data_IF_009884684912
#
_entry.id   IF_009884684912
#
_cell.length_a   1.000
_cell.length_b   1.000
_cell.length_c   1.000
_cell.angle_alpha   90.00
_cell.angle_beta   90.00
_cell.angle_gamma   90.00
#
_symmetry.space_group_name_H-M   'P 1'
#
loop_
_entity.id
_entity.type
_entity.pdbx_description
1 polymer ?
#
# COMPACT_ATOMS: atom_id res chain seq x y z
N UNK A 1 -6.12 9.29 -19.99
CA UNK A 1 -5.69 9.90 -19.41
C UNK A 1 -4.41 9.95 -19.52
N UNK A 2 -4.05 10.99 -20.21
CA UNK A 2 -2.29 11.18 -20.85
C UNK A 2 -2.02 11.65 -19.59
N UNK A 3 -0.21 11.11 -19.28
CA UNK A 3 0.77 11.40 -18.28
C UNK A 3 1.93 11.73 -18.75
N UNK A 4 2.49 13.14 -18.36
CA UNK A 4 3.93 13.67 -18.71
C UNK A 4 5.32 13.39 -17.93
N UNK A 5 6.04 12.64 -18.34
CA UNK A 5 6.93 12.05 -17.53
C UNK A 5 7.70 13.11 -17.14
N UNK A 6 8.49 13.50 -16.07
CA UNK A 6 8.99 14.69 -15.07
C UNK A 6 10.55 14.77 -14.63
N UNK A 7 10.32 13.35 -13.79
CA UNK A 7 11.16 13.37 -12.79
C UNK A 7 11.83 11.63 -13.38
N UNK A 8 11.32 10.97 -13.87
CA UNK A 8 11.83 9.57 -14.21
C UNK A 8 12.52 9.40 -16.21
N UNK A 9 12.97 8.37 -16.22
CA UNK A 9 13.24 8.17 -17.44
C UNK A 9 12.69 6.74 -17.87
N UNK A 10 12.19 6.76 -18.96
CA UNK A 10 11.37 5.40 -19.96
C UNK A 10 12.71 4.17 -19.64
N UNK A 11 11.99 2.95 -19.23
CA UNK A 11 13.22 1.77 -19.28
C UNK A 11 14.10 1.93 -18.19
N UNK A 12 13.85 3.06 -17.10
CA UNK A 12 15.17 3.11 -15.98
C UNK A 12 14.19 2.73 -14.82
N UNK A 13 14.80 2.14 -13.65
CA UNK A 13 14.22 2.38 -12.51
C UNK A 13 13.98 3.93 -11.88
N UNK A 14 12.59 3.90 -11.53
CA UNK A 14 12.40 5.22 -10.61
C UNK A 14 13.65 5.12 -9.42
N UNK A 15 14.05 4.47 -8.77
CA UNK A 15 14.95 4.67 -8.10
C UNK A 15 16.82 4.61 -8.37
N UNK A 16 16.73 4.41 -9.88
CA UNK A 16 18.38 4.71 -10.18
C UNK A 16 19.06 5.70 -9.58
N UNK A 17 18.53 6.83 -9.20
CA UNK A 17 19.12 7.96 -9.58
C UNK A 17 18.91 8.50 -7.84
N UNK A 18 18.71 7.54 -6.75
CA UNK A 18 18.54 7.31 -6.01
C UNK A 18 19.35 7.00 -4.76
N UNK A 19 20.66 7.53 -3.75
CA UNK A 19 21.22 6.56 -3.21
C UNK A 19 20.00 6.05 -1.96
N UNK A 20 20.54 5.11 -0.92
CA UNK A 20 19.79 4.30 -0.73
C UNK A 20 20.74 4.03 0.36
N UNK A 21 20.50 3.98 2.12
CA UNK A 21 21.27 3.53 3.14
C UNK A 21 20.70 3.04 4.44
N UNK A 22 21.09 1.83 4.53
CA UNK A 22 20.57 1.34 5.84
C UNK A 22 20.73 1.73 7.14
N UNK A 23 19.66 1.89 7.87
CA UNK A 23 19.81 2.24 9.15
C UNK A 23 18.78 1.19 10.10
N UNK A 24 18.72 1.66 11.51
CA UNK A 24 17.90 0.97 12.40
C UNK A 24 17.03 1.96 13.07
N UNK A 25 15.65 1.50 13.40
CA UNK A 25 14.87 2.33 14.18
C UNK A 25 14.62 1.59 15.66
N UNK A 26 15.08 2.60 16.82
CA UNK A 26 14.47 2.22 18.14
C UNK A 26 14.28 3.30 18.96
N UNK A 27 13.30 2.85 19.37
CA UNK A 27 12.13 3.68 20.14
C UNK A 27 12.12 3.19 21.83
N UNK A 28 12.39 3.93 22.60
CA UNK A 28 12.87 3.54 24.33
C UNK A 28 11.88 4.80 24.95
N UNK A 29 10.99 4.04 26.38
CA UNK A 29 10.77 4.92 27.21
C UNK A 29 11.07 5.67 27.76
N UNK A 30 11.10 6.39 29.28
CA UNK A 30 12.13 7.67 29.52
C UNK A 30 12.91 6.63 30.29
N UNK A 31 12.36 5.40 30.74
CA UNK A 31 12.86 4.56 31.93
C UNK A 31 14.10 3.64 30.75
N UNK A 32 14.28 3.59 30.14
CA UNK A 32 15.44 2.96 28.84
C UNK A 32 14.79 1.58 28.17
N UNK A 33 13.65 1.68 28.56
CA UNK A 33 13.15 0.19 28.04
C UNK A 33 12.86 0.14 26.49
N UNK A 34 12.84 -0.96 25.70
CA UNK A 34 13.30 -1.08 24.07
C UNK A 34 11.08 -1.00 24.08
N UNK A 35 10.73 0.21 23.23
CA UNK A 35 9.49 -0.20 23.06
C UNK A 35 9.35 -0.91 21.27
N UNK A 36 9.93 -0.47 20.35
CA UNK A 36 9.95 -1.12 19.59
C UNK A 36 11.29 -0.74 19.08
N UNK A 37 11.92 -1.82 18.00
CA UNK A 37 13.17 -2.25 17.53
C UNK A 37 13.09 -2.26 16.39
N UNK A 38 13.95 -1.96 14.89
CA UNK A 38 13.54 -2.51 13.77
C UNK A 38 15.46 -2.64 13.24
N UNK A 39 15.71 -3.39 12.76
CA UNK A 39 17.15 -3.43 12.20
C UNK A 39 17.20 -3.50 10.66
N UNK A 40 17.98 -3.43 9.56
CA UNK A 40 18.53 -3.27 8.46
C UNK A 40 17.48 -2.89 7.55
N UNK A 41 16.73 -1.69 7.77
CA UNK A 41 15.92 -0.76 7.32
C UNK A 41 16.46 -0.19 5.62
N UNK A 42 15.94 0.31 4.81
CA UNK A 42 16.53 0.31 3.32
C UNK A 42 16.13 1.41 3.25
N UNK A 43 16.24 3.04 3.78
CA UNK A 43 15.40 4.52 3.04
C UNK A 43 16.43 5.10 2.03
N UNK A 44 15.77 6.11 1.85
CA UNK A 44 16.47 7.09 1.00
C UNK A 44 17.22 7.60 1.84
N UNK A 45 18.77 8.01 1.03
CA UNK A 45 20.00 8.61 2.29
C UNK A 45 19.56 9.96 2.79
N UNK A 46 18.69 10.95 1.95
CA UNK A 46 18.23 12.23 2.43
C UNK A 46 17.16 12.14 3.42
N UNK A 47 16.49 11.02 3.98
CA UNK A 47 15.49 11.34 4.92
C UNK A 47 16.26 10.94 6.70
N UNK A 48 15.41 11.91 7.19
CA UNK A 48 15.81 12.24 8.03
C UNK A 48 15.36 10.62 9.18
N UNK A 49 16.08 11.02 10.47
CA UNK A 49 15.85 9.83 11.12
C UNK A 49 14.43 9.51 11.93
N UNK A 50 13.97 10.62 12.54
CA UNK A 50 11.99 10.94 12.34
C UNK A 50 11.23 10.62 11.18
N UNK A 51 11.91 10.49 9.61
CA UNK A 51 10.81 9.69 9.33
C UNK A 51 11.50 8.27 8.87
N UNK A 52 12.46 8.07 8.47
CA UNK A 52 12.52 6.67 9.39
C UNK A 52 12.11 5.84 10.21
N UNK A 53 11.83 6.52 11.39
CA UNK A 53 11.49 5.71 12.31
C UNK A 53 9.81 5.62 12.36
N UNK A 54 9.29 6.60 11.95
CA UNK A 54 8.12 6.68 11.33
C UNK A 54 7.17 5.96 10.30
N UNK A 55 7.96 5.53 9.32
CA UNK A 55 8.09 4.80 8.46
C UNK A 55 8.11 3.02 9.27
N UNK A 56 9.09 3.00 9.84
CA UNK A 56 9.39 1.63 10.54
C UNK A 56 8.09 1.25 11.77
N UNK A 57 7.87 2.23 12.04
CA UNK A 57 6.77 2.06 13.56
C UNK A 57 5.46 1.60 12.69
N UNK A 58 4.95 2.35 11.95
CA UNK A 58 4.06 3.00 11.59
C UNK A 58 3.87 2.28 10.19
N UNK A 59 4.29 2.39 9.22
CA UNK A 59 4.00 2.32 7.79
C UNK A 59 4.50 0.49 7.22
N UNK A 60 6.15 -0.12 7.53
CA UNK A 60 6.16 -1.18 7.09
C UNK A 60 5.53 -2.17 7.75
N UNK A 61 5.06 -2.89 6.95
CA UNK A 61 4.24 -4.24 7.20
C UNK A 61 4.82 -5.01 8.14
N UNK A 62 4.92 -5.70 9.30
CA UNK A 62 5.63 -5.94 10.14
C UNK A 62 5.48 -7.72 10.27
N UNK A 63 4.78 -8.08 9.41
CA UNK A 63 4.14 -9.35 9.28
C UNK A 63 3.59 -10.02 8.04
N UNK A 64 3.79 -11.33 7.92
CA UNK A 64 2.91 -11.86 6.79
C UNK A 64 3.00 -11.35 5.16
N UNK A 65 4.04 -10.83 4.81
CA UNK A 65 4.67 -10.62 3.53
C UNK A 65 5.30 -11.91 3.18
N UNK A 66 4.59 -12.51 2.07
CA UNK A 66 5.45 -13.99 1.68
C UNK A 66 6.45 -13.76 1.10
N UNK A 67 7.70 -14.42 1.24
CA UNK A 67 8.96 -14.50 1.26
C UNK A 67 8.98 -14.95 -0.71
N UNK A 68 8.13 -15.58 -0.86
CA UNK A 68 7.79 -15.53 -2.71
C UNK A 68 6.47 -15.14 -3.08
N UNK A 69 6.44 -14.97 -4.18
CA UNK A 69 5.07 -14.39 -4.50
C UNK A 69 4.99 -15.15 -6.65
N UNK A 70 4.06 -14.93 -6.53
CA UNK A 70 3.72 -15.48 -8.55
C UNK A 70 2.40 -14.62 -8.52
N UNK A 71 2.38 -13.92 -10.10
CA UNK A 71 1.44 -13.43 -10.60
C UNK A 71 0.53 -13.95 -10.62
N UNK A 72 -0.99 -13.31 -10.61
CA UNK A 72 -2.31 -13.90 -10.61
C UNK A 72 -2.63 -13.41 -11.94
N UNK A 73 -2.59 -14.41 -13.31
CA UNK A 73 -2.84 -13.93 -14.64
C UNK A 73 -4.16 -13.34 -14.52
N UNK A 74 -4.53 -12.07 -14.99
CA UNK A 74 -5.65 -11.84 -15.59
C UNK A 74 -5.82 -10.83 -17.07
N UNK A 75 -7.13 -10.87 -17.65
CA UNK A 75 -7.10 -10.55 -18.82
C UNK A 75 -7.27 -8.99 -18.93
N UNK A 76 -6.45 -8.78 -20.13
CA UNK A 76 -6.49 -7.79 -20.56
C UNK A 76 -5.42 -7.00 -19.58
N UNK A 77 -4.97 -7.08 -18.73
CA UNK A 77 -3.91 -6.52 -18.13
C UNK A 77 -1.67 -6.79 -18.60
N UNK A 78 -1.31 -5.61 -18.66
CA UNK A 78 -0.13 -5.69 -19.08
C UNK A 78 0.51 -7.01 -17.75
N UNK A 79 1.17 -7.90 -17.63
CA UNK A 79 2.29 -8.85 -17.26
C UNK A 79 2.71 -7.71 -15.89
N UNK A 80 3.27 -6.80 -16.22
CA UNK A 80 3.80 -6.02 -15.08
C UNK A 80 3.31 -5.44 -13.72
N UNK A 81 2.02 -5.26 -14.54
CA UNK A 81 0.89 -4.73 -13.47
C UNK A 81 0.03 -5.64 -12.79
N UNK A 82 0.24 -7.25 -13.08
CA UNK A 82 -0.27 -7.64 -12.40
C UNK A 82 -0.37 -8.38 -11.29
N UNK A 83 -1.79 -8.26 -10.53
CA UNK A 83 -1.68 -8.81 -9.21
C UNK A 83 -0.75 -9.97 -8.38
N UNK A 84 -0.29 -10.18 -7.23
CA UNK A 84 0.74 -11.04 -7.05
C UNK A 84 -0.31 -12.31 -5.95
N UNK A 85 0.18 -12.98 -5.58
CA UNK A 85 -0.37 -13.95 -4.53
C UNK A 85 0.69 -14.98 -4.39
N UNK A 86 0.89 -15.31 -2.26
CA UNK A 86 2.12 -16.26 -2.06
C UNK A 86 2.30 -17.61 -3.58
N UNK A 87 3.59 -17.69 -3.61
CA UNK A 87 3.41 -18.79 -4.33
C UNK A 87 4.22 -20.45 -3.54
N UNK A 88 2.86 -21.37 -3.53
CA UNK A 88 3.03 -22.57 -2.76
C UNK A 88 4.41 -23.00 -3.12
N UNK A 89 4.92 -23.41 -3.97
CA UNK A 89 5.96 -24.66 -4.99
C UNK A 89 7.07 -24.05 -4.06
N UNK A 90 7.20 -22.25 -4.59
CA UNK A 90 8.73 -21.46 -4.45
C UNK A 90 8.88 -21.84 -2.55
N UNK A 91 7.62 -21.75 -1.63
CA UNK A 91 7.97 -21.51 -0.40
C UNK A 91 7.78 -23.09 0.19
N UNK A 92 7.77 -23.87 -0.43
CA UNK A 92 7.91 -25.39 -0.13
C UNK A 92 9.33 -25.35 0.44
N UNK A 93 9.86 -25.04 -0.12
CA UNK A 93 11.44 -24.90 -0.69
C UNK A 93 12.02 -23.75 0.27
N UNK A 94 11.52 -23.24 0.98
CA UNK A 94 11.74 -21.53 2.26
C UNK A 94 12.04 -22.74 3.62
N UNK A 95 12.88 -22.56 4.09
CA UNK A 95 12.46 -22.84 5.84
C UNK A 95 10.88 -22.05 6.36
N UNK A 96 10.89 -22.82 7.13
CA UNK A 96 9.00 -22.77 7.78
C UNK A 96 8.78 -20.89 8.40
N UNK A 97 10.32 -20.98 9.14
CA UNK A 97 10.32 -20.03 9.83
C UNK A 97 10.45 -18.23 9.30
N UNK A 98 11.09 -18.70 8.02
CA UNK A 98 11.32 -17.92 6.83
C UNK A 98 10.17 -17.48 5.69
N UNK A 99 9.34 -18.22 5.50
CA UNK A 99 8.47 -18.33 4.41
C UNK A 99 7.51 -17.06 4.56
N UNK A 100 7.55 -16.11 5.50
CA UNK A 100 6.86 -15.08 6.07
C UNK A 100 7.81 -14.13 6.69
N UNK A 101 7.97 -13.01 6.38
CA UNK A 101 8.28 -11.58 6.97
C UNK A 101 7.94 -10.30 7.11
N UNK A 102 8.35 -8.76 7.66
CA UNK A 102 7.81 -7.81 7.20
C UNK A 102 8.51 -7.56 5.98
N UNK A 103 7.81 -6.33 5.92
CA UNK A 103 8.64 -5.06 5.37
C UNK A 103 9.85 -4.86 5.62
N UNK A 104 10.73 -4.11 4.95
CA UNK A 104 12.30 -3.72 5.36
C UNK A 104 12.81 -2.58 4.82
N UNK A 105 11.92 -2.60 3.22
CA UNK A 105 12.16 -1.61 2.82
C UNK A 105 11.37 -0.20 2.20
N UNK A 106 11.77 0.65 2.12
CA UNK A 106 10.91 2.16 1.95
C UNK A 106 10.30 1.64 0.47
N UNK A 107 11.35 1.36 -0.38
CA UNK A 107 10.53 0.73 -1.95
C UNK A 107 9.80 -0.37 -2.49
N UNK A 108 9.74 -0.98 -1.23
CA UNK A 108 8.46 -2.34 -1.07
C UNK A 108 7.17 -1.65 -0.43
N UNK A 109 7.05 -0.40 0.13
CA UNK A 109 6.13 0.34 0.69
C UNK A 109 5.77 1.37 -0.88
N UNK A 110 6.61 2.24 -1.07
CA UNK A 110 5.79 2.64 -2.51
C UNK A 110 5.48 1.96 -3.65
N UNK A 111 6.29 1.05 -3.75
CA UNK A 111 6.14 0.33 -4.97
C UNK A 111 4.77 -0.67 -4.86
N UNK A 112 4.05 -0.86 -3.80
CA UNK A 112 2.88 -1.66 -3.25
C UNK A 112 2.03 -0.50 -3.48
N UNK A 113 1.97 0.59 -3.07
CA UNK A 113 1.35 1.82 -2.91
C UNK A 113 1.24 2.09 -4.57
N UNK A 114 1.81 2.76 -5.57
CA UNK A 114 2.05 2.71 -6.95
C UNK A 114 1.43 1.89 -7.91
N UNK A 115 1.93 0.59 -7.40
CA UNK A 115 1.49 -0.33 -8.39
C UNK A 115 0.29 -0.97 -7.98
N UNK A 116 -0.39 -0.81 -6.61
CA UNK A 116 -1.95 -0.53 -6.62
C UNK A 116 -2.90 0.53 -7.49
N UNK A 117 -2.37 1.69 -6.69
CA UNK A 117 -3.01 2.67 -7.40
C UNK A 117 -3.17 2.63 -9.47
N UNK A 118 -1.71 1.98 -9.84
CA UNK A 118 -2.13 2.05 -11.09
C UNK A 118 -3.24 1.37 -11.43
N UNK A 119 -2.92 -0.14 -10.71
CA UNK A 119 -4.07 -1.41 -10.96
C UNK A 119 -5.04 -0.81 -11.05
N UNK A 120 -5.84 -0.15 -9.91
CA UNK A 120 -6.90 -0.06 -9.74
C UNK A 120 -7.59 1.30 -11.25
N UNK A 121 -6.57 2.30 -11.29
CA UNK A 121 -6.29 3.30 -12.89
C UNK A 121 -6.62 2.52 -13.79
N UNK A 122 -5.75 1.71 -14.36
CA UNK A 122 -5.91 0.90 -15.66
C UNK A 122 -7.24 -0.06 -15.20
N UNK A 123 -7.80 -0.55 -14.54
CA UNK A 123 -9.04 -1.18 -14.52
C UNK A 123 -10.26 -0.24 -14.58
N UNK A 124 -10.31 0.38 -14.35
CA UNK A 124 -11.11 1.55 -14.38
C UNK A 124 -11.09 2.63 -15.71
N UNK A 125 -10.34 2.21 -16.69
CA UNK A 125 -9.78 3.12 -17.97
C UNK A 125 -9.23 4.35 -17.54
N UNK A 126 -8.47 4.49 -16.85
CA UNK A 126 -8.00 5.87 -16.74
C UNK A 126 -6.85 6.46 -17.53
N UNK A 127 -6.26 5.17 -18.12
CA UNK A 127 -4.83 5.84 -18.92
C UNK A 127 -5.57 5.37 -20.75
N UNK A 128 -4.68 6.71 -21.45
CA UNK A 128 -4.93 6.33 -22.70
C UNK A 128 -3.89 5.18 -23.45
N UNK A 129 -2.73 5.09 -23.08
CA UNK A 129 -1.75 3.98 -23.63
C UNK A 129 -1.12 3.73 -22.03
N UNK A 130 -0.74 2.39 -22.69
CA UNK A 130 -0.03 1.88 -21.22
C UNK A 130 1.42 2.41 -20.82
N UNK A 131 2.31 3.52 -21.85
CA UNK A 131 3.26 4.02 -21.27
C UNK A 131 2.70 5.01 -20.57
N UNK A 132 0.86 5.69 -20.28
CA UNK A 132 0.65 6.46 -19.63
C UNK A 132 0.45 5.82 -17.66
N UNK A 133 0.60 4.77 -18.05
CA UNK A 133 0.14 4.20 -16.66
C UNK A 133 1.01 3.53 -15.93
N UNK A 134 2.35 3.18 -17.09
CA UNK A 134 3.78 3.23 -16.71
C UNK A 134 4.34 4.09 -15.68
N UNK A 135 4.17 5.62 -16.90
CA UNK A 135 4.67 6.96 -16.20
C UNK A 135 3.98 7.08 -14.96
N UNK A 136 3.00 6.78 -14.47
CA UNK A 136 2.05 7.14 -13.52
C UNK A 136 2.46 6.92 -12.12
N UNK A 137 2.98 5.16 -12.79
CA UNK A 137 3.45 4.23 -11.87
C UNK A 137 4.87 4.67 -11.05
N UNK A 138 5.67 5.07 -12.29
CA UNK A 138 7.16 5.67 -12.15
C UNK A 138 7.20 7.19 -11.06
N UNK A 139 6.82 8.20 -12.16
CA UNK A 139 6.54 9.09 -11.36
C UNK A 139 6.24 9.07 -9.68
N UNK A 140 5.35 8.52 -9.20
CA UNK A 140 4.61 8.51 -7.99
C UNK A 140 5.62 7.72 -7.02
N UNK A 141 6.49 6.69 -7.46
CA UNK A 141 7.35 6.11 -6.86
C UNK A 141 8.62 7.20 -6.90
N UNK A 142 9.17 7.80 -7.69
CA UNK A 142 9.90 8.65 -7.64
C UNK A 142 9.67 9.53 -6.27
N UNK A 143 8.19 10.37 -7.02
CA UNK A 143 7.49 10.88 -5.65
C UNK A 143 7.34 11.20 -4.49
N UNK A 144 7.27 9.54 -3.71
CA UNK A 144 7.43 9.24 -2.29
C UNK A 144 8.65 8.69 -1.81
N UNK A 145 9.43 8.37 -2.75
CA UNK A 145 11.30 8.68 -2.27
C UNK A 145 11.71 9.85 -2.25
N UNK A 146 11.74 10.89 -2.95
CA UNK A 146 12.01 12.11 -2.46
C UNK A 146 10.84 12.99 -1.75
N UNK A 147 10.13 12.49 -1.32
CA UNK A 147 9.17 12.98 -0.85
C UNK A 147 8.71 14.61 -1.27
N UNK A 148 8.66 14.37 -2.37
CA UNK A 148 7.80 15.19 -3.27
C UNK A 148 6.72 15.74 -2.78
N UNK A 149 5.39 14.55 -2.82
CA UNK A 149 4.48 14.36 -2.48
C UNK A 149 3.76 13.08 -1.28
N UNK A 150 3.30 13.50 -0.50
CA UNK A 150 2.61 12.28 0.12
C UNK A 150 1.07 12.12 0.14
N UNK A 151 0.60 10.66 0.27
CA UNK A 151 -0.74 11.29 0.77
C UNK A 151 -1.11 10.91 1.85
N UNK A 152 -2.69 10.90 2.36
CA UNK A 152 -2.77 10.79 3.93
C UNK A 152 -2.35 9.40 4.44
N UNK A 153 -2.54 9.43 5.55
CA UNK A 153 -1.66 8.34 6.51
C UNK A 153 -2.86 6.70 6.20
N UNK A 154 -3.89 6.68 6.10
CA UNK A 154 -4.59 5.31 5.93
C UNK A 154 -4.03 5.02 4.56
N UNK A 155 -3.47 5.53 3.59
CA UNK A 155 -2.59 4.79 2.48
C UNK A 155 -1.93 4.22 2.67
N UNK A 156 -0.96 4.78 3.84
CA UNK A 156 0.29 4.16 3.66
C UNK A 156 0.36 3.01 4.32
N UNK A 157 -1.00 2.20 5.47
CA UNK A 157 -0.94 1.28 6.06
C UNK A 157 -1.72 0.09 5.49
N UNK A 158 -2.20 0.15 4.25
CA UNK A 158 -2.95 -1.53 3.66
C UNK A 158 -3.04 -1.46 2.28
N UNK A 159 -2.73 0.05 1.53
CA UNK A 159 -3.17 0.28 0.13
C UNK A 159 -1.35 -0.83 -0.69
N UNK A 160 -2.50 -1.66 -1.14
CA UNK A 160 -1.62 -2.43 -2.19
C UNK A 160 -0.87 -3.73 -1.57
N UNK A 161 -1.56 -3.98 -0.23
CA UNK A 161 -0.54 -5.03 0.48
C UNK A 161 -1.61 -6.20 -0.23
N UNK A 162 -2.94 -6.44 -0.97
CA UNK A 162 -3.26 -7.81 -1.32
C UNK A 162 -3.06 -7.35 -2.65
N UNK A 163 -2.94 -6.42 -3.43
CA UNK A 163 -2.37 -6.64 -4.91
C UNK A 163 -0.95 -7.36 -4.64
N UNK A 164 0.04 -6.42 -4.44
CA UNK A 164 2.07 -6.91 -4.36
C UNK A 164 2.08 -8.12 -3.43
N UNK A 165 0.86 -8.58 -2.19
CA UNK A 165 1.38 -10.30 -1.56
C UNK A 165 0.36 -10.99 -1.49
N UNK A 166 -1.05 -10.41 -2.32
CA UNK A 166 -2.26 -11.43 -2.03
C UNK A 166 -2.34 -11.45 -0.08
N UNK A 167 -2.02 -10.49 0.35
CA UNK A 167 -2.26 -10.35 2.39
C UNK A 167 -3.69 -10.07 2.15
N UNK A 168 -4.72 -10.98 3.16
CA UNK A 168 -5.71 -10.95 3.07
C UNK A 168 -6.48 -11.00 4.63
N UNK A 169 -7.60 -10.40 4.85
CA UNK A 169 -8.07 -10.78 6.27
C UNK A 169 -9.56 -10.75 6.26
N UNK A 170 -10.18 -10.95 7.33
CA UNK A 170 -11.95 -10.79 7.36
C UNK A 170 -12.34 -9.25 6.70
N UNK A 171 -13.80 -8.85 6.12
CA UNK A 171 -13.75 -7.80 6.09
C UNK A 171 -13.89 -7.01 7.61
N UNK A 172 -13.70 -5.64 7.58
CA UNK A 172 -13.80 -4.61 8.94
C UNK A 172 -14.85 -3.35 8.71
N UNK A 173 -15.94 -3.72 8.13
CA UNK A 173 -17.11 -2.85 7.71
C UNK A 173 -16.92 -2.09 6.61
N UNK A 174 -15.85 -1.77 6.21
CA UNK A 174 -15.11 -0.67 4.73
C UNK A 174 -16.12 -1.13 3.90
N UNK A 175 -16.53 0.10 3.58
CA UNK A 175 -17.53 0.62 1.93
C UNK A 175 -16.22 1.10 1.20
N UNK A 176 -16.72 0.72 -0.25
CA UNK A 176 -16.03 1.38 -1.61
C UNK A 176 -17.13 0.68 -2.80
N UNK A 177 -16.84 2.32 -3.43
CA UNK A 177 -18.13 2.45 -4.92
C UNK A 177 -16.97 1.33 -5.92
N UNK A 178 -18.06 0.73 -6.79
CA UNK A 178 -17.74 0.18 -7.51
C UNK A 178 -17.85 1.38 -8.86
N UNK A 179 -16.51 0.82 -9.22
CA UNK A 179 -15.95 2.36 -10.51
C UNK A 179 -16.95 1.99 -11.71
N UNK A 180 -17.37 0.60 -12.11
CA UNK A 180 -17.83 0.04 -13.10
C UNK A 180 -19.74 0.39 -12.94
N UNK A 181 -20.36 0.16 -12.33
CA UNK A 181 -21.55 0.48 -11.83
C UNK A 181 -21.84 2.11 -11.06
N UNK A 182 -20.91 2.48 -9.83
CA UNK A 182 -21.07 3.45 -9.52
C UNK A 182 -21.92 3.32 -7.89
N UNK A 183 -22.08 1.62 -7.46
CA UNK A 183 -22.66 1.57 -6.40
C UNK A 183 -22.25 1.18 -5.46
N UNK A 184 -22.10 1.71 -4.32
CA UNK A 184 -21.57 1.38 -2.76
C UNK A 184 -21.78 -0.13 -2.31
N UNK A 185 -21.03 -0.19 -2.43
CA UNK A 185 -20.82 -2.29 -1.73
C UNK A 185 -19.87 -2.00 -0.81
N UNK A 186 -19.84 -3.02 0.41
CA UNK A 186 -19.49 -3.45 1.22
C UNK A 186 -18.43 -4.57 1.05
N UNK A 187 -17.28 -4.24 1.45
CA UNK A 187 -15.53 -4.85 1.15
C UNK A 187 -15.66 -6.33 1.77
N UNK A 188 -15.24 -7.25 1.52
CA UNK A 188 -15.19 -8.66 1.68
C UNK A 188 -14.40 -8.92 2.42
N UNK A 189 -13.20 -7.88 2.32
CA UNK A 189 -11.86 -7.88 2.65
C UNK A 189 -11.41 -6.90 3.02
N UNK A 190 -10.09 -6.96 4.45
CA UNK A 190 -10.03 -5.67 4.50
C UNK A 190 -8.86 -5.18 3.99
N UNK A 191 -8.31 -5.57 2.93
CA UNK A 191 -6.94 -5.78 2.46
C UNK A 191 -7.24 -5.46 0.46
N UNK A 192 -7.96 -6.36 0.28
CA UNK A 192 -8.47 -5.89 -1.51
C UNK A 192 -8.87 -4.57 -2.06
N UNK A 193 -9.94 -3.89 -1.26
CA UNK A 193 -10.97 -2.80 -0.91
C UNK A 193 -10.52 -2.16 0.43
N UNK A 194 -9.17 -1.74 1.03
CA UNK A 194 -8.77 -1.37 2.17
C UNK A 194 -9.50 -0.09 2.28
N UNK A 195 -10.07 0.33 4.02
CA UNK A 195 -9.47 1.63 4.09
C UNK A 195 -8.78 2.72 3.65
N UNK A 196 -9.22 3.62 2.67
CA UNK A 196 -7.31 4.40 2.50
C UNK A 196 -7.84 5.53 2.73
N UNK A 197 -9.13 6.11 2.85
CA UNK A 197 -9.66 7.29 3.37
C UNK A 197 -9.87 7.99 4.80
N UNK A 198 -9.45 9.14 5.30
CA UNK A 198 -9.08 9.71 6.21
C UNK A 198 -10.23 10.50 6.68
N UNK A 199 -11.03 10.94 6.63
CA UNK A 199 -12.28 11.48 6.07
C UNK A 199 -13.45 11.38 5.83
N UNK A 200 -14.56 11.48 6.82
CA UNK A 200 -15.55 10.87 6.31
C UNK A 200 -16.97 11.95 6.73
N UNK A 201 -17.66 12.16 5.72
CA UNK A 201 -19.12 13.25 6.49
C UNK A 201 -20.12 11.58 6.23
N UNK A 202 -20.77 12.10 7.78
CA UNK A 202 -21.89 10.95 7.83
C UNK A 202 -23.24 11.82 8.22
N UNK A 203 -24.47 11.30 7.56
CA UNK A 203 -25.84 12.26 7.46
C UNK A 203 -26.60 11.42 8.54
N UNK A 204 -27.18 11.97 9.82
CA UNK A 204 -28.08 11.50 10.77
C UNK A 204 -29.34 12.38 10.86
N UNK A 205 -30.18 11.13 10.74
CA UNK A 205 -31.35 11.90 10.75
C UNK A 205 -31.95 11.90 12.36
N UNK A 206 -32.87 12.80 12.36
CA UNK A 206 -33.25 13.24 13.63
C UNK A 206 -34.28 12.13 14.39
N UNK A 207 -33.59 11.06 14.48
CA UNK A 207 -34.27 9.71 14.69
C UNK A 207 -32.90 9.25 15.93
N UNK A 208 -33.60 8.56 17.19
CA UNK A 208 -32.83 8.25 18.18
C UNK A 208 -32.29 6.43 17.96
N UNK A 209 -33.08 5.79 17.84
CA UNK A 209 -32.97 4.33 17.42
C UNK A 209 -32.90 3.43 16.27
N UNK A 210 -34.02 4.12 15.16
CA UNK A 210 -33.50 3.39 13.52
C UNK A 210 -32.53 3.74 13.28
N UNK A 211 -32.44 2.71 11.85
CA UNK A 211 -31.88 3.16 10.94
C UNK A 211 -31.45 4.29 10.38
N UNK A 212 -30.35 5.31 10.16
CA UNK A 212 -29.82 6.27 9.96
C UNK A 212 -29.99 7.22 11.41
N UNK A 213 -30.55 6.65 12.33
CA UNK A 213 -30.88 7.45 13.55
C UNK A 213 -29.12 7.49 14.25
N UNK A 214 -29.23 8.39 15.24
CA UNK A 214 -28.06 8.75 16.33
C UNK A 214 -27.52 7.33 17.04
N UNK A 215 -28.09 6.28 17.08
CA UNK A 215 -27.32 5.23 17.62
C UNK A 215 -27.10 4.04 17.27
N UNK A 216 -27.99 4.26 16.07
CA UNK A 216 -27.07 3.43 14.49
C UNK A 216 -25.44 4.00 14.21
N UNK A 217 -25.40 5.43 13.99
CA UNK A 217 -24.42 5.90 14.12
C UNK A 217 -23.00 5.95 14.82
N UNK A 218 -23.36 5.19 15.60
CA UNK A 218 -22.79 5.37 17.15
C UNK A 218 -22.07 4.23 17.26
N UNK A 219 -23.04 2.82 17.02
CA UNK A 219 -23.07 1.37 16.83
C UNK A 219 -22.01 0.99 15.73
N UNK A 220 -22.13 2.39 14.83
CA UNK A 220 -21.25 2.07 13.38
C UNK A 220 -19.88 1.57 13.36
#
# INVERSE_FOLDING_TARGET
MRISRHYTKKNQSPYQEIEFRSASSEIRNPDGSVVFSAEDIEVPDNWSQVALDVLAQKYLRKAGVPAATRPIPEQDLPEWLTARKPDPEKLAHVPRESRTSGETKATQVFDRMAGAWTYWGWKAGYFDQEEDAQTFRDELRYMLAKQIAAPNSPQWFNTGLHWAYGIDGPPQGHFYVDHSTGKVNQSNSAYERPQPHACFIQSVDDDLVNNGGIMDLWVR
#
